data_IF_685212094441
#
_entry.id   IF_685212094441
#
_cell.length_a   1.000
_cell.length_b   1.000
_cell.length_c   1.000
_cell.angle_alpha   90.00
_cell.angle_beta   90.00
_cell.angle_gamma   90.00
#
_symmetry.space_group_name_H-M   'P 1'
#
loop_
_entity.id
_entity.type
_entity.pdbx_description
1 polymer ?
#
# COMPACT_ATOMS: atom_id res chain seq x y z
N UNK A 1 32.48 -4.44 27.00
CA UNK A 1 31.47 -3.92 26.04
C UNK A 1 31.35 -4.21 24.35
N UNK A 2 31.34 -5.09 24.02
CA UNK A 2 31.98 -5.67 22.78
C UNK A 2 30.87 -7.03 22.35
N UNK A 3 29.94 -6.89 22.50
CA UNK A 3 28.51 -7.41 21.62
C UNK A 3 28.07 -6.69 20.83
N UNK A 4 27.51 -7.57 20.00
CA UNK A 4 27.04 -7.46 18.49
C UNK A 4 25.81 -6.29 18.96
N UNK A 5 25.47 -6.22 19.46
CA UNK A 5 24.15 -5.47 20.34
C UNK A 5 24.92 -4.21 20.86
N UNK A 6 26.19 -4.16 21.16
CA UNK A 6 26.64 -2.73 21.90
C UNK A 6 27.15 -1.60 20.43
N UNK A 7 27.84 -2.40 19.34
CA UNK A 7 28.21 -2.16 18.35
C UNK A 7 27.22 -1.19 17.34
N UNK A 8 25.72 -2.24 17.26
CA UNK A 8 24.57 -1.39 17.18
C UNK A 8 24.00 -0.29 17.25
N UNK A 9 23.84 -0.52 18.84
CA UNK A 9 23.63 0.45 19.70
C UNK A 9 24.52 1.83 19.16
N UNK A 10 26.04 1.74 19.03
CA UNK A 10 26.89 2.94 18.96
C UNK A 10 26.44 3.37 17.34
N UNK A 11 26.26 2.35 16.45
CA UNK A 11 26.26 2.82 15.31
C UNK A 11 24.55 3.87 15.22
N UNK A 12 23.63 3.48 15.96
CA UNK A 12 22.50 4.26 16.51
C UNK A 12 22.60 5.42 16.70
N UNK A 13 23.73 6.07 17.64
CA UNK A 13 23.71 6.57 18.78
C UNK A 13 24.51 7.79 18.43
N UNK A 14 25.34 7.11 16.91
CA UNK A 14 25.80 8.87 16.49
C UNK A 14 27.01 9.20 16.77
N UNK A 15 27.86 8.18 18.12
CA UNK A 15 29.17 8.84 18.72
C UNK A 15 30.04 8.02 18.43
N UNK A 16 30.50 8.77 16.50
CA UNK A 16 31.54 9.01 16.14
C UNK A 16 32.11 10.25 15.68
N UNK A 17 32.47 11.11 16.61
CA UNK A 17 33.83 12.30 16.48
C UNK A 17 33.49 13.46 15.73
N UNK A 18 32.41 13.53 14.62
CA UNK A 18 32.09 14.33 13.69
C UNK A 18 30.91 14.83 13.66
N UNK A 19 30.27 16.27 13.29
CA UNK A 19 29.32 16.91 13.10
C UNK A 19 28.07 16.15 12.95
N UNK A 20 27.06 16.00 13.13
CA UNK A 20 25.56 15.51 12.83
C UNK A 20 25.13 15.63 11.53
N UNK A 21 25.27 14.83 10.81
CA UNK A 21 24.70 14.73 9.52
C UNK A 21 23.83 14.56 9.26
N UNK A 22 23.14 15.91 9.07
CA UNK A 22 21.14 15.86 9.66
C UNK A 22 20.59 15.92 7.60
N UNK A 23 21.85 15.50 6.65
CA UNK A 23 21.56 14.79 5.70
C UNK A 23 21.64 13.31 5.41
N UNK A 24 21.15 12.47 5.49
CA UNK A 24 20.58 10.89 4.94
C UNK A 24 20.88 12.03 3.67
N UNK A 25 21.76 10.73 3.16
CA UNK A 25 22.82 10.98 2.07
C UNK A 25 21.87 10.51 0.83
N UNK A 26 21.09 9.65 0.65
CA UNK A 26 19.96 9.44 -0.08
C UNK A 26 18.65 9.64 -0.42
N UNK A 27 18.18 10.87 0.30
CA UNK A 27 17.26 11.33 -0.37
C UNK A 27 17.44 12.37 -1.48
N UNK A 28 17.40 12.25 -2.87
CA UNK A 28 17.47 13.51 -3.55
C UNK A 28 16.39 14.47 -3.08
N UNK A 29 17.20 15.48 -3.49
CA UNK A 29 16.46 17.10 -3.64
C UNK A 29 15.52 17.54 -3.81
N UNK A 30 14.26 17.48 -3.25
CA UNK A 30 13.08 17.36 -3.16
C UNK A 30 12.62 18.78 -3.33
N UNK A 31 13.93 19.91 -4.38
CA UNK A 31 13.06 21.24 -5.17
C UNK A 31 12.03 21.16 -5.23
N UNK A 32 10.60 21.52 -4.75
CA UNK A 32 9.19 21.10 -5.99
C UNK A 32 9.55 22.21 -7.23
N UNK A 33 10.04 21.34 -8.38
CA UNK A 33 10.05 21.92 -9.38
C UNK A 33 8.45 22.47 -9.69
N UNK A 34 8.44 23.54 -10.49
CA UNK A 34 7.50 24.60 -10.63
C UNK A 34 6.25 23.49 -11.66
N UNK A 35 4.94 23.64 -11.57
CA UNK A 35 4.13 22.59 -12.39
C UNK A 35 4.14 22.84 -13.61
N UNK A 36 3.64 22.37 -14.33
CA UNK A 36 3.25 22.64 -15.78
C UNK A 36 2.90 24.02 -16.13
N UNK A 37 1.45 24.10 -15.65
CA UNK A 37 0.52 25.48 -15.68
C UNK A 37 1.58 26.50 -14.95
N UNK A 38 2.33 26.69 -13.79
CA UNK A 38 2.60 27.43 -13.42
C UNK A 38 3.99 27.92 -14.26
N UNK A 39 4.73 27.19 -15.39
CA UNK A 39 5.91 27.54 -16.12
C UNK A 39 5.21 27.69 -17.43
N UNK A 40 3.70 27.59 -18.16
CA UNK A 40 3.42 28.17 -18.58
C UNK A 40 2.53 29.25 -18.36
N UNK A 41 2.55 29.73 -16.85
CA UNK A 41 2.14 31.12 -16.38
C UNK A 41 2.78 32.12 -16.48
N UNK A 42 4.59 31.74 -15.94
CA UNK A 42 5.50 32.58 -16.28
C UNK A 42 6.28 32.90 -17.51
N UNK A 43 5.85 31.75 -18.41
CA UNK A 43 6.07 31.77 -19.76
C UNK A 43 5.35 33.29 -20.22
N UNK A 44 3.84 33.17 -20.44
CA UNK A 44 2.92 33.86 -20.89
C UNK A 44 3.17 35.44 -20.06
N UNK A 45 3.35 35.59 -18.76
CA UNK A 45 3.41 36.74 -18.09
C UNK A 45 4.69 37.39 -18.76
N UNK A 46 5.77 36.56 -18.90
CA UNK A 46 6.89 36.97 -19.35
C UNK A 46 6.99 37.53 -20.64
N UNK A 47 6.28 36.96 -22.05
CA UNK A 47 5.53 37.21 -23.38
C UNK A 47 5.22 39.06 -23.35
N UNK A 48 3.75 38.66 -22.05
CA UNK A 48 3.09 39.97 -22.63
C UNK A 48 3.95 41.59 -21.79
N UNK A 49 4.91 40.85 -20.60
CA UNK A 49 5.84 41.92 -20.43
C UNK A 49 6.60 42.50 -21.48
N UNK A 50 7.44 41.85 -22.24
CA UNK A 50 8.18 42.25 -22.95
C UNK A 50 7.29 42.94 -24.32
N UNK A 51 6.04 42.30 -24.56
CA UNK A 51 5.52 42.97 -25.64
C UNK A 51 5.03 44.32 -25.23
N UNK A 52 4.35 44.48 -23.83
CA UNK A 52 4.10 46.00 -23.09
C UNK A 52 5.33 46.95 -23.05
N UNK A 53 6.75 46.39 -22.82
CA UNK A 53 7.28 47.14 -22.87
C UNK A 53 8.05 48.06 -24.01
N UNK A 54 8.23 46.48 -25.12
CA UNK A 54 8.42 47.34 -26.45
C UNK A 54 7.17 48.30 -27.10
N UNK A 55 6.35 47.81 -26.53
CA UNK A 55 5.09 49.24 -26.87
C UNK A 55 5.39 50.75 -26.03
N UNK A 56 5.66 50.66 -24.65
CA UNK A 56 5.65 51.69 -24.24
C UNK A 56 7.14 52.32 -24.73
N UNK A 57 8.23 51.80 -24.89
CA UNK A 57 9.31 52.56 -25.42
C UNK A 57 8.67 53.12 -26.82
N UNK A 58 8.20 52.20 -27.70
CA UNK A 58 8.02 52.79 -29.11
C UNK A 58 6.79 54.04 -28.85
N UNK A 59 5.85 53.81 -27.94
CA UNK A 59 4.81 55.08 -27.76
C UNK A 59 5.77 56.50 -27.00
N UNK A 60 6.97 56.09 -26.31
CA UNK A 60 7.57 56.87 -25.56
C UNK A 60 8.54 57.75 -26.70
N UNK A 61 9.13 57.10 -27.51
CA UNK A 61 10.20 57.76 -28.50
C UNK A 61 8.82 58.38 -29.19
N UNK A 62 8.21 57.71 -30.13
CA UNK A 62 6.92 58.88 -30.88
C UNK A 62 6.42 60.00 -30.48
N UNK A 63 6.40 59.97 -28.98
CA UNK A 63 5.35 60.72 -28.11
C UNK A 63 6.48 62.00 -28.29
N UNK A 64 7.91 61.61 -27.85
CA UNK A 64 8.88 62.58 -27.70
C UNK A 64 9.27 63.09 -29.07
N UNK A 65 9.26 62.52 -29.94
CA UNK A 65 9.77 62.94 -31.26
C UNK A 65 7.98 63.64 -31.85
N UNK A 66 7.17 63.64 -31.68
CA UNK A 66 6.16 64.68 -32.04
C UNK A 66 5.83 65.90 -31.28
N UNK A 67 7.29 66.27 -29.82
CA UNK A 67 6.80 67.05 -29.03
C UNK A 67 5.59 67.19 -28.06
N UNK A 68 5.01 65.74 -28.12
CA UNK A 68 3.71 65.39 -27.31
C UNK A 68 3.94 66.37 -25.74
N UNK A 69 3.22 67.43 -25.50
CA UNK A 69 2.92 68.36 -24.48
C UNK A 69 1.92 67.98 -23.62
N UNK A 70 1.86 68.30 -22.15
CA UNK A 70 0.48 68.13 -21.44
C UNK A 70 -0.23 68.83 -21.86
N UNK A 71 -1.48 68.65 -21.96
CA UNK A 71 -2.86 69.70 -22.66
C UNK A 71 -3.39 70.30 -21.38
N UNK A 72 -3.32 70.18 -20.18
CA UNK A 72 -3.40 70.76 -18.80
C UNK A 72 -1.95 71.78 -18.57
N UNK A 73 -1.26 71.41 -18.64
CA UNK A 73 0.09 72.57 -18.27
C UNK A 73 0.99 72.42 -19.50
N UNK A 74 1.75 73.61 -20.21
CA UNK A 74 1.80 73.78 -21.35
C UNK A 74 3.44 73.97 -21.40
N UNK A 75 3.74 74.50 -19.90
CA UNK A 75 5.09 74.67 -19.68
C UNK A 75 5.67 73.37 -18.79
N UNK A 76 5.15 71.77 -18.92
CA UNK A 76 5.32 70.53 -18.76
C UNK A 76 6.79 70.16 -20.16
N UNK A 77 7.97 69.76 -19.29
CA UNK A 77 8.76 69.28 -20.53
C UNK A 77 8.26 67.64 -20.99
N UNK A 78 7.73 67.69 -22.55
CA UNK A 78 7.62 66.50 -23.38
C UNK A 78 7.73 64.79 -22.66
N UNK A 79 8.93 65.06 -22.36
CA UNK A 79 9.81 63.48 -22.06
C UNK A 79 8.54 62.86 -20.72
N UNK A 80 8.27 64.06 -19.57
CA UNK A 80 8.20 63.72 -18.16
C UNK A 80 6.46 63.47 -18.57
N UNK A 81 6.13 64.21 -19.46
CA UNK A 81 4.83 63.70 -19.88
C UNK A 81 4.46 62.15 -20.48
N UNK A 82 5.11 61.78 -21.42
CA UNK A 82 5.66 60.58 -22.46
C UNK A 82 5.59 59.11 -21.26
N UNK A 83 6.53 60.03 -20.24
CA UNK A 83 6.97 58.84 -19.24
C UNK A 83 5.84 58.18 -18.70
N UNK A 84 5.12 59.39 -18.00
CA UNK A 84 3.75 59.00 -17.31
C UNK A 84 2.90 58.09 -17.66
N UNK A 85 2.67 58.74 -19.15
CA UNK A 85 1.76 58.05 -20.35
C UNK A 85 2.79 56.43 -20.44
N UNK A 86 3.97 55.89 -20.63
CA UNK A 86 4.00 54.99 -20.82
C UNK A 86 4.44 53.84 -19.00
N UNK A 87 4.48 54.36 -18.04
CA UNK A 87 3.81 53.93 -16.86
C UNK A 87 2.96 53.61 -16.56
N UNK A 88 1.41 54.65 -17.21
CA UNK A 88 0.21 53.94 -16.67
C UNK A 88 0.00 53.24 -17.62
N UNK A 89 0.48 53.20 -18.74
CA UNK A 89 0.03 52.02 -19.93
C UNK A 89 1.06 50.41 -19.70
N UNK A 90 2.23 50.67 -19.00
CA UNK A 90 3.19 49.59 -18.31
C UNK A 90 1.91 49.06 -17.16
N UNK A 91 1.42 49.56 -16.49
CA UNK A 91 0.81 49.22 -15.24
C UNK A 91 -0.67 48.69 -15.36
N UNK A 92 -1.34 49.01 -16.29
CA UNK A 92 -2.40 48.66 -17.20
C UNK A 92 -2.45 47.33 -17.73
N UNK A 93 -1.23 46.89 -18.23
CA UNK A 93 -0.82 45.77 -19.12
C UNK A 93 -0.59 44.36 -17.84
N UNK A 94 -0.13 44.42 -16.84
CA UNK A 94 -0.22 43.38 -15.83
C UNK A 94 -1.16 42.48 -15.17
N UNK A 95 -0.73 41.36 -16.22
CA UNK A 95 -2.23 40.64 -15.54
C UNK A 95 -2.63 40.20 -14.11
N UNK A 96 -2.51 40.76 -13.48
CA UNK A 96 -2.83 40.79 -11.90
C UNK A 96 -4.27 39.98 -11.29
N UNK A 97 -5.16 39.59 -12.39
CA UNK A 97 -6.18 38.41 -12.00
C UNK A 97 -5.86 37.24 -12.48
N UNK A 98 -4.96 37.11 -13.12
CA UNK A 98 -4.54 35.72 -13.58
C UNK A 98 -4.39 34.43 -12.67
N UNK A 99 -3.20 34.87 -10.93
CA UNK A 99 -2.72 34.05 -9.88
C UNK A 99 -4.18 34.06 -9.27
N UNK A 100 -4.74 34.95 -8.91
CA UNK A 100 -6.16 34.77 -7.92
C UNK A 100 -7.06 33.75 -8.75
N UNK A 101 -7.38 33.77 -10.06
CA UNK A 101 -8.44 32.95 -10.36
C UNK A 101 -8.15 31.55 -10.73
N UNK A 102 -6.52 31.51 -11.36
CA UNK A 102 -5.69 29.78 -10.39
C UNK A 102 -5.98 29.46 -9.39
N UNK A 103 -5.70 30.42 -8.70
CA UNK A 103 -5.65 29.95 -7.43
C UNK A 103 -7.12 29.37 -6.58
N UNK A 104 -8.37 29.89 -6.90
CA UNK A 104 -9.61 29.71 -7.24
C UNK A 104 -10.13 28.48 -7.23
N UNK A 105 -9.66 28.29 -8.79
CA UNK A 105 -10.25 26.98 -9.41
C UNK A 105 -9.54 25.77 -8.68
N UNK A 106 -7.84 25.99 -8.77
CA UNK A 106 -7.53 24.60 -7.78
C UNK A 106 -7.80 24.34 -6.83
N UNK A 107 -8.46 25.24 -5.77
CA UNK A 107 -8.95 25.43 -4.50
C UNK A 107 -10.36 24.47 -4.25
N UNK A 108 -11.20 25.11 -5.42
CA UNK A 108 -12.29 24.02 -5.82
C UNK A 108 -12.01 22.85 -5.95
N UNK A 109 -11.51 22.43 -7.37
CA UNK A 109 -10.60 21.36 -7.44
C UNK A 109 -10.19 20.33 -5.83
N UNK A 110 -9.39 21.00 -5.33
CA UNK A 110 -9.02 20.32 -4.06
C UNK A 110 -10.41 19.73 -3.16
N UNK A 111 -11.06 20.94 -3.05
CA UNK A 111 -12.76 21.15 -2.39
C UNK A 111 -13.21 19.12 -2.83
N UNK A 112 -13.12 19.75 -3.81
CA UNK A 112 -13.59 18.13 -4.80
C UNK A 112 -12.99 16.90 -4.38
N UNK A 113 -12.04 16.87 -4.49
CA UNK A 113 -10.89 15.66 -4.12
C UNK A 113 -11.10 15.28 -2.76
N UNK A 114 -11.20 16.41 -1.82
CA UNK A 114 -11.66 15.74 -0.36
C UNK A 114 -12.96 15.18 -0.38
N UNK A 115 -14.18 15.11 -0.76
CA UNK A 115 -15.09 14.74 -0.82
C UNK A 115 -14.94 13.48 -1.21
N UNK A 116 -13.90 13.26 -1.92
CA UNK A 116 -13.92 11.83 -3.10
C UNK A 116 -12.38 10.61 -1.48
N UNK A 117 -12.08 11.32 -0.65
CA UNK A 117 -11.39 10.78 0.41
C UNK A 117 -10.08 11.22 -0.11
N UNK A 118 -9.72 11.87 -0.62
CA UNK A 118 -8.24 12.26 -1.47
C UNK A 118 -7.81 13.95 -0.70
N UNK A 119 -6.63 13.59 0.26
CA UNK A 119 -6.03 14.53 0.96
C UNK A 119 -5.24 15.50 -0.14
N UNK A 120 -5.17 16.51 -0.56
CA UNK A 120 -4.43 17.31 -1.68
C UNK A 120 -3.63 18.10 0.03
N UNK A 121 -2.59 17.96 -0.17
CA UNK A 121 -1.62 18.97 0.78
C UNK A 121 -0.85 20.02 -0.44
N UNK A 122 -0.66 19.76 -1.21
CA UNK A 122 -0.24 21.05 -2.14
C UNK A 122 -1.12 21.69 -3.52
N UNK A 123 -1.92 22.63 -3.65
CA UNK A 123 -2.85 23.34 -4.35
C UNK A 123 -2.64 22.69 -5.61
N UNK A 124 -1.26 22.80 -5.71
CA UNK A 124 -0.18 22.59 -7.29
C UNK A 124 -0.03 20.91 -7.29
N UNK A 125 -0.51 20.18 -6.54
CA UNK A 125 -0.76 18.55 -6.69
C UNK A 125 -1.64 18.69 -7.83
N UNK A 126 -2.80 19.43 -7.49
CA UNK A 126 -3.86 19.14 -8.39
C UNK A 126 -4.29 18.88 -9.71
N UNK A 127 -2.80 19.66 -10.52
CA UNK A 127 -2.54 20.20 -11.40
C UNK A 127 -1.57 18.97 -11.98
N UNK A 128 -0.86 18.74 -11.31
CA UNK A 128 0.40 17.61 -11.68
C UNK A 128 -0.41 16.33 -11.42
N UNK A 129 -1.26 15.84 -10.79
CA UNK A 129 -1.82 14.86 -10.85
C UNK A 129 -2.94 14.68 -11.98
N UNK A 130 -3.67 15.33 -12.79
CA UNK A 130 -4.35 15.98 -13.91
C UNK A 130 -3.08 15.75 -15.29
N UNK A 131 -1.61 16.11 -14.86
CA UNK A 131 -1.04 15.98 -16.19
C UNK A 131 0.20 14.78 -16.05
N UNK A 132 -0.60 13.73 -15.08
CA UNK A 132 0.37 12.71 -15.15
C UNK A 132 0.22 11.67 -16.01
N UNK A 133 1.68 11.74 -17.05
CA UNK A 133 1.65 10.43 -18.14
C UNK A 133 1.82 9.21 -17.49
N UNK A 134 2.49 9.06 -16.07
CA UNK A 134 2.92 7.71 -15.36
C UNK A 134 2.49 7.96 -14.26
N UNK A 135 1.57 6.69 -13.88
CA UNK A 135 1.92 6.09 -12.55
C UNK A 135 2.64 5.23 -11.84
N UNK A 136 3.88 5.43 -11.19
CA UNK A 136 4.16 4.60 -10.77
C UNK A 136 3.53 4.17 -9.20
N UNK A 137 2.70 3.13 -9.04
CA UNK A 137 2.31 2.54 -7.67
C UNK A 137 3.45 1.31 -7.12
N UNK A 138 3.34 1.17 -6.00
CA UNK A 138 3.77 0.03 -4.91
C UNK A 138 2.56 -0.74 -5.15
N UNK A 139 3.02 -2.08 -5.30
CA UNK A 139 1.95 -3.13 -5.24
C UNK A 139 1.02 -3.50 -3.69
N UNK A 140 2.34 -3.52 -2.96
CA UNK A 140 1.49 -4.04 -1.00
C UNK A 140 0.72 -3.15 -0.37
N UNK A 141 0.21 -2.77 -0.54
CA UNK A 141 -0.89 -2.04 0.75
C UNK A 141 -1.38 -0.78 -0.29
N UNK A 142 -1.18 -0.57 -1.83
CA UNK A 142 -1.82 0.15 -2.38
C UNK A 142 -2.54 -0.63 -3.46
N UNK A 143 -2.17 -1.55 -3.98
CA UNK A 143 -2.69 -2.10 -4.98
C UNK A 143 -3.50 -3.36 -4.26
N UNK A 144 -2.86 -4.11 -3.78
CA UNK A 144 -3.39 -5.18 -2.78
C UNK A 144 -3.67 -4.99 -1.11
N UNK A 145 -4.54 -4.73 -0.69
CA UNK A 145 -4.80 -4.76 0.73
C UNK A 145 -3.58 -5.48 1.87
N UNK A 146 -2.75 -5.92 1.30
CA UNK A 146 -1.35 -6.72 2.51
C UNK A 146 -2.20 -7.53 3.29
N UNK A 147 -3.00 -8.04 3.29
CA UNK A 147 -3.27 -8.97 3.86
C UNK A 147 -3.59 -10.28 2.65
N UNK A 148 -2.68 -11.48 3.72
CA UNK A 148 -2.55 -12.32 2.71
C UNK A 148 -3.71 -13.34 3.09
N UNK A 149 -4.15 -14.14 2.31
CA UNK A 149 -5.34 -14.43 1.89
C UNK A 149 -5.22 -16.06 1.19
N UNK A 150 -5.63 -17.19 1.85
CA UNK A 150 -5.50 -18.59 0.74
C UNK A 150 -6.83 -18.27 0.05
N UNK A 151 -6.51 -19.15 -1.37
CA UNK A 151 -7.07 -18.54 -2.81
C UNK A 151 -8.25 -20.18 -2.83
N UNK A 152 -6.52 -20.95 -2.55
CA UNK A 152 -7.02 -22.29 -3.27
C UNK A 152 -6.15 -23.09 -2.66
N UNK A 153 -6.66 -24.67 -2.38
CA UNK A 153 -5.99 -25.63 -1.23
C UNK A 153 -6.15 -27.02 -2.42
N UNK A 154 -4.66 -27.60 -1.99
CA UNK A 154 -4.90 -28.96 -2.53
C UNK A 154 -4.61 -30.27 -1.95
N UNK A 155 -5.77 -31.32 -1.87
CA UNK A 155 -6.09 -32.20 -0.72
C UNK A 155 -6.67 -33.22 -1.48
N UNK A 156 -6.23 -34.81 -1.19
CA UNK A 156 -6.83 -35.46 -1.79
C UNK A 156 -6.68 -36.05 -3.29
N UNK A 157 -5.81 -35.30 -4.23
CA UNK A 157 -5.74 -35.57 -5.49
C UNK A 157 -7.11 -34.52 -5.84
N UNK A 158 -7.60 -33.62 -4.79
CA UNK A 158 -8.59 -32.30 -5.75
C UNK A 158 -8.68 -30.86 -5.26
N UNK A 159 -8.45 -30.42 -6.27
CA UNK A 159 -8.69 -28.70 -6.15
C UNK A 159 -10.02 -28.39 -5.51
N UNK A 160 -9.99 -27.16 -4.03
CA UNK A 160 -10.66 -26.33 -3.18
C UNK A 160 -10.38 -25.10 -3.44
N UNK A 161 -11.63 -24.31 -3.98
CA UNK A 161 -11.31 -22.99 -3.59
C UNK A 161 -11.40 -22.22 -2.68
N UNK A 162 -10.73 -21.50 -1.95
CA UNK A 162 -11.49 -20.78 -0.50
C UNK A 162 -11.70 -19.47 -0.74
N UNK A 163 -12.95 -19.62 -0.36
CA UNK A 163 -13.96 -18.56 -0.81
C UNK A 163 -13.49 -17.02 0.62
N UNK A 164 -13.62 -15.94 0.50
CA UNK A 164 -13.96 -14.75 1.33
C UNK A 164 -12.48 -14.03 1.58
N UNK A 165 -12.41 -12.62 1.84
CA UNK A 165 -11.17 -11.59 1.83
C UNK A 165 -10.47 -11.39 3.09
N UNK A 166 -9.32 -11.50 3.06
CA UNK A 166 -8.56 -10.66 4.52
C UNK A 166 -8.68 -11.78 5.79
N UNK A 167 -9.05 -11.83 6.49
CA UNK A 167 -9.01 -12.52 8.14
C UNK A 167 -10.35 -12.76 8.63
N UNK A 168 -11.46 -12.75 7.99
CA UNK A 168 -12.85 -12.91 8.56
C UNK A 168 -13.06 -14.57 8.51
N UNK A 169 -13.49 -15.16 9.22
CA UNK A 169 -13.45 -16.49 8.62
C UNK A 169 -15.00 -17.10 8.89
N UNK A 170 -15.79 -16.35 8.29
CA UNK A 170 -17.20 -15.89 8.21
C UNK A 170 -17.43 -15.79 7.16
N UNK A 171 -17.09 -14.78 6.45
CA UNK A 171 -17.02 -14.25 5.20
C UNK A 171 -16.50 -15.57 4.14
N UNK A 172 -17.20 -16.37 3.06
CA UNK A 172 -16.76 -17.63 2.26
C UNK A 172 -16.81 -18.85 2.84
N UNK A 173 -16.36 -19.63 2.33
CA UNK A 173 -16.54 -21.02 2.23
C UNK A 173 -15.57 -21.72 1.25
N UNK A 174 -14.96 -23.01 1.77
CA UNK A 174 -14.53 -23.62 1.44
C UNK A 174 -15.28 -25.06 -0.03
N UNK A 175 -14.85 -24.34 -0.93
CA UNK A 175 -15.41 -25.72 -2.31
C UNK A 175 -15.18 -26.22 -2.97
N UNK A 176 -15.27 -27.80 -3.61
CA UNK A 176 -14.26 -28.24 -4.60
C UNK A 176 -14.34 -27.43 -5.76
N UNK A 177 -13.30 -27.79 -6.61
CA UNK A 177 -13.18 -26.81 -7.66
C UNK A 177 -13.20 -27.84 -9.11
N UNK A 178 -14.46 -27.72 -9.59
CA UNK A 178 -14.66 -29.10 -10.65
C UNK A 178 -14.57 -28.13 -12.23
N UNK A 179 -14.58 -28.78 -13.15
CA UNK A 179 -14.69 -28.69 -14.75
C UNK A 179 -15.82 -28.19 -15.21
N UNK A 180 -17.02 -28.22 -14.70
CA UNK A 180 -18.39 -27.77 -14.78
C UNK A 180 -18.63 -26.70 -13.88
N UNK A 181 -18.07 -25.83 -13.46
CA UNK A 181 -18.10 -24.30 -12.59
C UNK A 181 -19.12 -23.72 -12.97
N UNK A 182 -20.41 -24.28 -13.46
CA UNK A 182 -21.38 -23.25 -14.53
C UNK A 182 -22.59 -23.84 -13.49
N UNK A 183 -23.18 -25.13 -12.80
CA UNK A 183 -24.12 -25.24 -11.90
C UNK A 183 -24.20 -24.29 -10.20
N UNK A 184 -24.77 -23.67 -9.60
CA UNK A 184 -25.25 -23.80 -8.20
C UNK A 184 -25.49 -25.33 -7.48
N UNK A 185 -24.55 -26.47 -7.72
CA UNK A 185 -24.66 -26.98 -6.75
C UNK A 185 -24.02 -26.71 -5.55
N UNK A 186 -24.19 -27.07 -4.21
CA UNK A 186 -24.19 -26.72 -3.14
C UNK A 186 -22.30 -27.69 -2.83
N UNK A 187 -21.31 -27.21 -3.36
CA UNK A 187 -20.08 -27.94 -3.57
C UNK A 187 -19.22 -27.56 -2.24
N UNK A 188 -20.09 -27.46 -1.28
CA UNK A 188 -19.31 -26.95 0.38
C UNK A 188 -18.35 -28.03 0.59
N UNK A 189 -17.08 -28.25 0.74
CA UNK A 189 -16.20 -29.02 0.98
C UNK A 189 -15.71 -28.79 2.30
N UNK A 190 -16.47 -28.33 2.82
CA UNK A 190 -15.97 -27.76 4.72
C UNK A 190 -15.89 -29.34 5.40
N UNK A 191 -16.82 -29.82 4.88
CA UNK A 191 -16.82 -31.31 5.63
C UNK A 191 -16.59 -32.49 4.93
N UNK A 192 -15.20 -32.11 4.11
CA UNK A 192 -14.47 -33.16 3.59
C UNK A 192 -13.48 -33.41 4.18
N UNK A 193 -13.51 -35.05 4.24
CA UNK A 193 -12.56 -35.44 5.24
C UNK A 193 -10.39 -34.93 4.87
N UNK A 194 -10.66 -34.94 3.31
CA UNK A 194 -9.40 -34.30 3.16
C UNK A 194 -8.85 -32.72 3.37
N UNK A 195 -10.62 -32.20 3.29
CA UNK A 195 -9.85 -30.99 3.62
C UNK A 195 -9.54 -30.46 5.13
N UNK A 196 -10.42 -31.29 5.94
CA UNK A 196 -10.23 -31.20 7.64
C UNK A 196 -9.48 -31.35 7.95
N UNK A 197 -8.78 -32.63 7.40
CA UNK A 197 -7.45 -33.54 7.84
C UNK A 197 -6.05 -32.50 7.28
N UNK A 198 -6.31 -31.92 6.34
CA UNK A 198 -5.34 -30.64 5.92
C UNK A 198 -5.10 -30.10 6.63
N UNK A 199 -6.10 -29.29 6.65
CA UNK A 199 -6.00 -28.00 7.17
C UNK A 199 -6.03 -27.92 8.94
N UNK A 200 -6.71 -29.19 9.50
CA UNK A 200 -5.80 -29.61 11.15
C UNK A 200 -4.42 -30.07 11.19
N UNK A 201 -3.77 -30.84 10.16
CA UNK A 201 -2.49 -30.83 10.03
C UNK A 201 -1.71 -29.37 10.00
N UNK A 202 -2.02 -28.57 8.93
CA UNK A 202 -1.81 -27.34 8.53
C UNK A 202 -1.07 -25.75 10.27
N UNK A 203 -2.87 -26.60 11.08
CA UNK A 203 -2.71 -25.81 12.18
C UNK A 203 -1.98 -25.82 13.30
N UNK A 204 -1.54 -27.17 13.00
CA UNK A 204 -0.72 -28.04 14.30
C UNK A 204 0.57 -27.57 14.02
N UNK A 205 1.09 -27.10 13.04
CA UNK A 205 2.73 -26.67 12.66
C UNK A 205 2.24 -25.20 12.30
N UNK A 206 1.48 -24.27 13.02
CA UNK A 206 1.38 -23.15 12.46
C UNK A 206 1.46 -22.23 14.44
N UNK A 207 1.97 -21.20 14.33
CA UNK A 207 2.48 -20.40 15.51
C UNK A 207 1.36 -19.44 15.79
N UNK A 208 0.66 -18.72 14.46
CA UNK A 208 -0.50 -17.77 14.78
C UNK A 208 -1.27 -18.24 15.17
N UNK A 209 -2.31 -17.15 15.61
CA UNK A 209 -3.48 -17.43 16.01
C UNK A 209 -4.52 -16.11 15.36
N UNK A 210 -5.81 -16.07 15.42
CA UNK A 210 -6.90 -15.07 15.00
C UNK A 210 -7.65 -15.08 16.15
N UNK A 211 -7.86 -13.80 16.38
CA UNK A 211 -8.26 -13.42 18.08
C UNK A 211 -9.67 -12.22 17.54
N UNK A 212 -10.75 -12.06 17.77
CA UNK A 212 -11.13 -10.65 17.01
C UNK A 212 -10.42 -9.24 18.97
N UNK A 213 -10.47 -8.19 17.71
CA UNK A 213 -9.95 -7.13 18.69
C UNK A 213 -11.09 -6.03 18.44
N UNK A 214 -11.18 -5.18 19.24
CA UNK A 214 -12.04 -4.04 19.37
C UNK A 214 -11.17 -2.87 19.16
N UNK A 215 -11.52 -2.06 18.21
CA UNK A 215 -10.88 -0.99 18.06
C UNK A 215 -11.29 0.19 18.90
N UNK A 216 -10.14 0.70 20.17
CA UNK A 216 -10.57 1.53 20.71
C UNK A 216 -11.31 2.79 20.29
N UNK A 217 -10.48 3.41 19.15
CA UNK A 217 -11.22 4.70 19.09
C UNK A 217 -12.74 5.21 17.58
N UNK A 218 -12.92 3.85 17.09
CA UNK A 218 -13.97 3.69 16.41
C UNK A 218 -15.11 2.65 17.05
N UNK A 219 -14.71 1.70 18.13
CA UNK A 219 -15.89 0.74 18.65
C UNK A 219 -16.17 -0.38 17.81
N UNK A 220 -15.36 -0.29 16.50
CA UNK A 220 -15.82 -1.73 15.54
C UNK A 220 -14.54 -2.55 16.18
N UNK A 221 -15.40 -3.99 16.06
CA UNK A 221 -14.13 -5.46 15.91
C UNK A 221 -13.88 -5.75 14.30
N UNK A 222 -12.95 -6.34 14.63
CA UNK A 222 -12.35 -6.69 13.45
C UNK A 222 -11.42 -8.09 13.93
N UNK A 223 -11.41 -9.41 13.00
CA UNK A 223 -10.45 -10.53 13.16
C UNK A 223 -9.15 -9.76 12.95
N UNK A 224 -8.33 -10.28 13.85
CA UNK A 224 -6.51 -10.33 14.10
C UNK A 224 -5.83 -11.23 13.79
N UNK A 225 -4.86 -11.48 13.02
CA UNK A 225 -3.77 -12.40 13.10
C UNK A 225 -2.72 -11.69 13.70
N UNK A 226 -2.86 -12.96 14.87
CA UNK A 226 -1.53 -12.64 15.97
C UNK A 226 -0.08 -13.84 15.40
N UNK A 227 0.97 -13.18 14.89
CA UNK A 227 1.84 -14.28 14.33
C UNK A 227 2.14 -13.74 12.73
N UNK A 228 3.16 -14.72 12.24
CA UNK A 228 3.25 -14.75 11.01
C UNK A 228 2.70 -14.49 9.95
N UNK A 229 2.40 -13.57 8.83
CA UNK A 229 1.25 -13.16 7.73
C UNK A 229 1.46 -14.02 6.75
N UNK A 230 2.41 -15.04 6.92
CA UNK A 230 1.71 -16.24 6.32
C UNK A 230 1.30 -17.28 6.57
N UNK A 231 1.30 -17.43 7.46
CA UNK A 231 0.42 -18.50 8.69
C UNK A 231 -0.82 -18.48 8.45
N UNK A 232 -1.46 -16.75 8.65
CA UNK A 232 -3.02 -16.53 8.96
C UNK A 232 -4.21 -16.98 8.17
N UNK A 233 -3.43 -16.86 6.38
CA UNK A 233 -4.38 -17.56 6.03
C UNK A 233 -4.62 -19.10 6.10
N UNK A 234 -3.95 -19.97 6.63
CA UNK A 234 -3.85 -21.42 6.98
C UNK A 234 -5.16 -21.57 7.87
N UNK A 235 -4.57 -20.47 9.51
CA UNK A 235 -5.33 -20.63 10.43
C UNK A 235 -6.71 -19.92 10.23
N UNK A 236 -6.93 -18.69 9.51
CA UNK A 236 -8.15 -18.31 8.75
C UNK A 236 -9.26 -19.20 8.21
N UNK A 237 -8.50 -19.92 6.73
CA UNK A 237 -9.09 -21.41 5.92
C UNK A 237 -9.54 -22.22 7.06
N UNK A 238 -8.89 -22.91 8.60
CA UNK A 238 -9.16 -23.72 9.35
C UNK A 238 -10.84 -23.29 10.46
N UNK A 239 -10.63 -21.91 10.64
CA UNK A 239 -11.59 -21.53 11.60
C UNK A 239 -12.79 -21.39 10.34
N UNK A 240 -12.99 -21.24 9.12
CA UNK A 240 -14.40 -21.24 7.97
C UNK A 240 -14.93 -22.84 7.93
N UNK A 241 -13.74 -23.64 8.35
CA UNK A 241 -14.47 -25.28 8.05
C UNK A 241 -14.84 -25.48 9.77
N UNK A 242 -14.81 -24.72 10.61
CA UNK A 242 -15.54 -25.16 11.85
C UNK A 242 -14.70 -25.25 13.26
N UNK A 243 -13.26 -24.97 12.36
CA UNK A 243 -12.71 -25.29 13.75
C UNK A 243 -12.24 -24.06 15.30
N UNK A 244 -12.42 -24.45 16.56
CA UNK A 244 -12.69 -23.51 17.48
C UNK A 244 -10.87 -22.81 17.66
N UNK A 245 -11.15 -21.69 18.43
CA UNK A 245 -9.43 -21.48 18.39
C UNK A 245 -9.26 -21.99 19.14
N UNK A 246 -7.80 -22.25 19.32
CA UNK A 246 -7.01 -22.84 19.81
C UNK A 246 -7.02 -24.50 19.78
N UNK A 247 -7.84 -24.84 18.69
CA UNK A 247 -7.73 -26.22 18.27
C UNK A 247 -6.46 -27.18 18.41
N UNK A 248 -5.58 -26.31 17.98
CA UNK A 248 -4.35 -27.00 17.94
C UNK A 248 -3.82 -27.78 19.85
N UNK A 249 -4.09 -26.33 20.41
CA UNK A 249 -3.55 -27.21 21.86
C UNK A 249 -4.44 -28.22 22.45
N UNK A 250 -5.04 -28.99 21.87
CA UNK A 250 -5.56 -30.48 21.99
C UNK A 250 -4.54 -30.95 21.64
N UNK A 251 -3.67 -30.84 21.06
CA UNK A 251 -2.93 -31.91 20.41
C UNK A 251 -1.23 -31.11 21.09
N UNK A 252 -0.26 -31.85 22.21
CA UNK A 252 0.70 -31.62 23.35
C UNK A 252 1.59 -31.68 21.53
N UNK A 253 1.86 -30.43 21.46
CA UNK A 253 3.34 -30.80 20.55
C UNK A 253 4.87 -30.71 21.45
N UNK A 254 5.11 -31.99 21.07
CA UNK A 254 6.42 -32.30 21.97
C UNK A 254 7.46 -31.73 21.26
N UNK A 255 7.65 -31.21 20.18
CA UNK A 255 8.98 -30.77 19.29
C UNK A 255 8.27 -30.08 18.36
N UNK A 256 9.22 -28.97 18.03
CA UNK A 256 9.15 -27.54 17.20
C UNK A 256 10.82 -27.72 16.53
N UNK A 257 10.59 -27.61 15.88
CA UNK A 257 11.54 -27.34 14.25
C UNK A 257 10.99 -25.95 13.85
N UNK A 258 11.46 -24.58 14.12
CA UNK A 258 11.40 -23.53 13.73
C UNK A 258 11.29 -23.17 12.39
N UNK A 259 10.82 -22.58 11.37
CA UNK A 259 10.98 -22.27 10.24
C UNK A 259 12.17 -21.52 9.60
N UNK A 260 13.48 -22.08 8.78
CA UNK A 260 14.43 -21.55 8.75
C UNK A 260 14.64 -21.06 7.41
N UNK A 261 14.89 -19.81 6.57
CA UNK A 261 15.62 -19.56 5.24
C UNK A 261 16.28 -20.58 4.76
N UNK A 262 17.58 -21.47 5.14
CA UNK A 262 18.32 -22.25 4.43
C UNK A 262 17.45 -23.39 4.28
N UNK A 263 16.68 -23.92 4.94
CA UNK A 263 15.80 -25.14 4.97
C UNK A 263 14.50 -25.45 4.29
N UNK A 264 14.52 -23.87 4.29
CA UNK A 264 12.62 -23.12 3.79
C UNK A 264 11.82 -24.36 4.19
N UNK A 265 11.49 -24.79 5.44
CA UNK A 265 10.48 -25.64 6.37
C UNK A 265 10.24 -25.53 7.62
N UNK A 266 9.40 -25.65 8.38
CA UNK A 266 9.40 -25.97 9.39
C UNK A 266 8.63 -27.30 9.48
N UNK A 267 9.09 -27.67 10.82
CA UNK A 267 8.23 -28.82 11.24
C UNK A 267 8.12 -29.05 12.93
N UNK A 268 6.86 -30.18 13.34
CA UNK A 268 6.18 -29.56 14.59
C UNK A 268 5.86 -31.40 14.61
N UNK A 269 6.28 -31.63 15.98
CA UNK A 269 5.66 -33.17 16.60
C UNK A 269 4.73 -32.98 17.13
N UNK A 270 3.39 -33.63 17.17
CA UNK A 270 2.28 -33.62 18.01
C UNK A 270 2.19 -35.20 18.82
N UNK A 271 1.62 -34.92 19.98
CA UNK A 271 1.13 -36.36 20.84
C UNK A 271 -0.56 -36.50 19.63
N UNK A 272 -0.99 -38.01 19.53
CA UNK A 272 -1.89 -37.94 19.25
C UNK A 272 -1.99 -39.24 19.87
N UNK A 273 -1.83 -39.45 21.08
CA UNK A 273 -2.06 -41.21 21.71
C UNK A 273 -3.23 -40.75 22.11
N UNK A 274 -4.08 -42.33 21.83
CA UNK A 274 -5.11 -42.71 22.50
C UNK A 274 -6.01 -41.92 21.10
N UNK A 275 -6.11 -41.64 20.13
CA UNK A 275 -7.10 -41.11 18.94
C UNK A 275 -6.62 -41.76 17.80
N UNK A 276 -7.75 -42.06 17.06
CA UNK A 276 -8.30 -43.01 16.36
C UNK A 276 -8.44 -42.52 15.05
N UNK A 277 -9.02 -40.94 15.31
CA UNK A 277 -8.71 -40.20 14.17
C UNK A 277 -7.74 -38.97 13.94
N UNK A 278 -7.62 -38.17 13.44
CA UNK A 278 -6.79 -37.04 13.54
C UNK A 278 -7.44 -35.57 13.64
N UNK A 279 -9.29 -35.51 13.30
CA UNK A 279 -10.20 -35.20 13.64
C UNK A 279 -11.97 -35.60 13.56
N UNK A 280 -12.89 -35.29 14.56
CA UNK A 280 -13.69 -35.53 13.70
C UNK A 280 -14.32 -35.37 12.00
N UNK A 281 -14.19 -35.83 11.67
CA UNK A 281 -14.93 -36.28 10.10
C UNK A 281 -12.85 -36.52 9.11
N UNK A 282 -11.98 -36.33 9.83
CA UNK A 282 -10.72 -36.22 9.81
C UNK A 282 -10.11 -38.08 9.24
N UNK A 283 -9.19 -37.25 8.65
CA UNK A 283 -8.14 -39.05 8.15
C UNK A 283 -8.10 -39.75 9.64
N UNK A 284 -8.23 -41.51 9.27
CA UNK A 284 -7.85 -42.19 10.32
C UNK A 284 -6.27 -42.50 11.17
N UNK A 285 -5.98 -42.44 12.09
CA UNK A 285 -4.77 -42.97 12.80
C UNK A 285 -4.34 -44.41 12.55
N UNK A 286 -3.16 -44.56 12.57
CA UNK A 286 -3.29 -46.13 12.51
C UNK A 286 -2.86 -46.66 14.16
N UNK A 287 -3.51 -47.56 14.29
CA UNK A 287 -3.36 -48.22 15.85
C UNK A 287 -2.02 -48.18 16.43
N UNK A 288 -1.80 -47.86 17.60
CA UNK A 288 -0.52 -47.73 18.34
C UNK A 288 0.23 -46.22 18.27
N UNK A 289 -0.33 -45.63 16.60
CA UNK A 289 0.34 -44.03 16.60
C UNK A 289 0.37 -43.27 18.16
N UNK A 290 1.69 -42.90 18.16
CA UNK A 290 1.85 -41.87 19.42
C UNK A 290 1.90 -40.69 18.70
N UNK A 291 2.96 -40.43 17.97
CA UNK A 291 3.21 -38.99 17.50
C UNK A 291 3.04 -38.74 16.10
N UNK A 292 2.22 -37.55 15.68
CA UNK A 292 2.15 -36.73 14.23
C UNK A 292 3.23 -35.79 14.39
N UNK A 293 4.37 -36.15 13.25
CA UNK A 293 5.01 -34.97 12.56
C UNK A 293 4.36 -34.56 11.40
N UNK A 294 4.18 -33.07 11.34
CA UNK A 294 3.45 -32.18 10.71
C UNK A 294 4.74 -31.36 10.13
N UNK A 295 4.77 -31.36 8.62
CA UNK A 295 6.15 -30.27 7.77
C UNK A 295 5.49 -29.42 7.14
N UNK A 296 6.23 -28.07 7.40
CA UNK A 296 4.64 -27.31 5.78
C UNK A 296 6.14 -26.46 5.32
N UNK A 297 6.11 -25.51 4.44
CA UNK A 297 7.66 -25.04 3.77
C UNK A 297 6.96 -25.01 1.98
N UNK A 298 8.42 -25.08 1.70
CA UNK A 298 8.49 -24.42 0.11
C UNK A 298 8.44 -26.08 -0.84
N UNK A 299 7.03 -26.25 -1.36
CA UNK A 299 6.52 -27.96 -1.81
C UNK A 299 7.98 -28.19 -2.82
N UNK A 300 9.04 -27.50 -3.56
CA UNK A 300 10.19 -28.30 -4.06
C UNK A 300 11.13 -28.77 -2.98
N UNK A 301 11.24 -28.18 -2.11
CA UNK A 301 11.88 -28.56 -0.65
C UNK A 301 10.92 -29.90 -0.01
N UNK A 302 9.71 -29.87 0.22
CA UNK A 302 8.91 -30.90 0.95
C UNK A 302 8.90 -32.10 -0.12
N UNK A 303 8.64 -32.18 -1.35
CA UNK A 303 8.22 -33.08 -2.07
C UNK A 303 9.27 -33.90 -2.19
N UNK A 304 10.73 -33.73 -2.14
CA UNK A 304 11.63 -34.11 -1.88
C UNK A 304 12.16 -35.36 -0.90
N UNK A 305 11.08 -34.80 0.16
CA UNK A 305 11.53 -35.83 1.01
C UNK A 305 10.30 -36.76 1.53
N UNK A 306 9.44 -36.94 0.77
CA UNK A 306 8.13 -37.16 0.36
C UNK A 306 8.03 -38.63 -0.06
N UNK A 307 7.36 -39.65 0.53
CA UNK A 307 7.64 -41.46 -0.37
C UNK A 307 6.50 -41.60 -0.82
N UNK A 308 5.21 -41.25 0.02
CA UNK A 308 3.89 -41.46 -0.55
C UNK A 308 3.00 -40.28 -0.48
N UNK A 309 2.01 -40.64 -1.47
CA UNK A 309 0.68 -39.51 -1.57
C UNK A 309 -0.42 -40.24 -0.95
N UNK A 310 -1.53 -39.83 0.13
CA UNK A 310 -2.53 -40.38 0.43
C UNK A 310 -3.44 -40.80 -0.49
N UNK A 311 -3.67 -40.37 -1.68
CA UNK A 311 -4.52 -40.19 -2.67
C UNK A 311 -4.38 -41.41 -4.09
N UNK A 312 -3.85 -41.74 -4.22
CA UNK A 312 -3.82 -42.91 -5.01
C UNK A 312 -4.21 -44.44 -4.54
#
# INVERSE_FOLDING_TARGET
MSTRIGRIAQLIAGEEGGKPKTKCFCLPDTSANQTPLQQNLEKLGGRIGVIAIAVCVAIFIIGVAMDRKDPDNDSSAAWLYMILIAVTLAVAAIPEGIPLCVTISLSIGCSDMVKKNVLVRKLAAVETLGSASVICSDKTGTLTEGKMTMVRMWAGGVRYLVGGKGFDPIDGRVTREGKDAGAEVDNDAGQDLTVRSSLLSAILCCNTTLGWVTDAETGQGRWEPKGNSSEAPIVVAARKVGFPEGAAGEYTRVLEVPFSSSRKMMLTVSDVSGRDRLCAGGMALAAGDRYLAVCKGAPNMILEHCTEQLWE
#
